data_IF_571179085320
#
_entry.id   IF_571179085320
#
_cell.length_a   1.000
_cell.length_b   1.000
_cell.length_c   1.000
_cell.angle_alpha   90.00
_cell.angle_beta   90.00
_cell.angle_gamma   90.00
#
_symmetry.space_group_name_H-M   'P 1'
#
loop_
_entity.id
_entity.type
_entity.pdbx_description
1 polymer ?
#
# COMPACT_ATOMS: atom_id res chain seq x y z
N UNK A 1 4.89 17.55 31.52
CA UNK A 1 5.04 16.59 30.84
C UNK A 1 3.55 15.63 29.89
N UNK A 2 2.75 15.89 31.36
CA UNK A 2 1.53 15.03 31.35
C UNK A 2 0.50 15.99 30.82
N UNK A 3 0.35 17.50 29.86
CA UNK A 3 0.03 17.92 29.60
C UNK A 3 0.43 18.63 27.91
N UNK A 4 1.72 17.92 28.01
CA UNK A 4 2.11 17.87 26.77
C UNK A 4 1.26 16.41 26.35
N UNK A 5 1.63 15.21 26.85
CA UNK A 5 1.05 14.02 26.56
C UNK A 5 -0.62 13.88 26.16
N UNK A 6 -1.25 14.58 26.94
CA UNK A 6 -2.85 14.99 26.24
C UNK A 6 -2.77 15.57 25.32
N UNK A 7 -2.18 16.86 25.55
CA UNK A 7 -1.95 17.77 23.94
C UNK A 7 -1.38 16.58 22.50
N UNK A 8 -0.55 16.02 23.26
CA UNK A 8 0.20 15.51 22.19
C UNK A 8 -1.12 13.98 21.79
N UNK A 9 -1.89 13.17 22.46
CA UNK A 9 -2.88 12.76 21.92
C UNK A 9 -3.55 13.20 20.81
N UNK A 10 -4.24 14.27 20.84
CA UNK A 10 -4.98 14.93 19.99
C UNK A 10 -3.56 15.53 18.61
N UNK A 11 -2.60 15.68 18.80
CA UNK A 11 -1.59 15.56 17.60
C UNK A 11 -0.90 14.87 16.99
N UNK A 12 -1.34 13.68 18.01
CA UNK A 12 -0.48 12.32 17.56
C UNK A 12 -1.43 11.94 16.92
N UNK A 13 -2.62 11.92 17.22
CA UNK A 13 -3.90 11.08 16.52
C UNK A 13 -3.97 11.54 15.08
N UNK A 14 -3.79 13.00 14.85
CA UNK A 14 -3.74 13.80 13.19
C UNK A 14 -2.45 12.91 12.44
N UNK A 15 -1.07 13.27 13.43
CA UNK A 15 -0.37 12.94 12.61
C UNK A 15 0.30 11.49 12.20
N UNK A 16 -0.34 10.47 13.26
CA UNK A 16 -0.47 8.93 12.88
C UNK A 16 -1.26 9.10 11.25
N UNK A 17 -2.31 9.28 11.25
CA UNK A 17 -3.50 9.17 10.30
C UNK A 17 -2.26 9.94 8.91
N UNK A 18 -1.91 10.76 9.32
CA UNK A 18 -0.81 11.67 7.97
C UNK A 18 0.15 10.57 7.58
N UNK A 19 1.12 9.98 8.47
CA UNK A 19 1.93 9.33 8.89
C UNK A 19 1.12 7.92 7.73
N UNK A 20 0.27 7.64 8.43
CA UNK A 20 -0.37 6.15 7.71
C UNK A 20 -0.66 5.88 6.11
N UNK A 21 -1.37 7.82 5.44
CA UNK A 21 -1.81 7.89 4.48
C UNK A 21 -0.70 7.63 3.47
N UNK A 22 1.04 8.27 4.71
CA UNK A 22 2.43 8.22 3.53
C UNK A 22 2.54 7.16 3.59
N UNK A 23 2.57 6.17 4.61
CA UNK A 23 3.31 4.65 4.67
C UNK A 23 2.20 3.93 3.93
N UNK A 24 0.95 3.83 3.66
CA UNK A 24 -0.05 3.21 3.31
C UNK A 24 0.61 3.68 1.54
N UNK A 25 0.87 5.09 1.01
CA UNK A 25 1.16 5.19 -0.21
C UNK A 25 2.62 4.34 -0.75
N UNK A 26 3.41 4.68 0.13
CA UNK A 26 5.10 4.26 0.45
C UNK A 26 4.06 2.45 0.02
N UNK A 27 3.80 1.71 0.56
CA UNK A 27 3.48 0.32 0.78
C UNK A 27 2.89 -0.21 -0.94
N UNK A 28 2.02 1.15 -1.16
CA UNK A 28 1.20 0.69 -2.51
C UNK A 28 2.51 0.55 -3.57
N UNK A 29 3.07 1.99 -3.66
CA UNK A 29 4.13 2.33 -4.42
C UNK A 29 4.85 1.29 -4.64
N UNK A 30 5.77 0.41 -3.36
CA UNK A 30 6.17 -0.72 -3.82
C UNK A 30 5.30 -2.26 -4.43
N UNK A 31 4.92 -2.07 -3.79
CA UNK A 31 3.45 -3.30 -3.86
C UNK A 31 3.37 -3.07 -6.04
N UNK A 32 3.38 -1.82 -6.38
CA UNK A 32 3.44 -1.18 -8.09
C UNK A 32 4.53 -2.03 -8.69
N UNK A 33 5.62 -1.42 -7.82
CA UNK A 33 7.08 -2.03 -8.05
C UNK A 33 7.20 -3.14 -8.67
N UNK A 34 6.81 -4.13 -7.43
CA UNK A 34 7.01 -5.57 -7.69
C UNK A 34 6.15 -6.03 -8.79
N UNK A 35 5.03 -5.60 -8.89
CA UNK A 35 4.40 -6.17 -10.01
C UNK A 35 4.26 -6.03 -11.19
N UNK A 36 5.37 -4.54 -11.36
CA UNK A 36 6.03 -4.42 -12.88
C UNK A 36 6.85 -5.47 -13.49
N UNK A 37 8.34 -5.70 -12.01
CA UNK A 37 9.01 -6.53 -12.25
C UNK A 37 8.27 -8.14 -12.26
N UNK A 38 7.46 -8.20 -12.29
CA UNK A 38 6.55 -9.55 -11.67
C UNK A 38 6.35 -9.57 -13.68
N UNK A 39 5.25 -8.78 -13.80
CA UNK A 39 4.99 -9.13 -15.37
C UNK A 39 6.15 -8.64 -16.22
N UNK A 40 7.60 -7.55 -15.95
CA UNK A 40 8.68 -8.32 -16.74
C UNK A 40 9.07 -9.50 -17.26
N UNK A 41 9.43 -10.38 -15.80
CA UNK A 41 9.54 -11.66 -15.89
C UNK A 41 8.26 -12.86 -16.16
N UNK A 42 7.30 -12.91 -16.60
CA UNK A 42 6.20 -13.16 -16.87
C UNK A 42 6.69 -13.20 -18.84
N UNK A 43 6.93 -11.64 -19.16
CA UNK A 43 7.12 -11.50 -20.38
C UNK A 43 8.42 -12.12 -20.82
N UNK A 44 9.62 -12.05 -20.17
CA UNK A 44 10.46 -12.95 -20.53
C UNK A 44 10.53 -14.33 -20.41
N UNK A 45 9.50 -15.18 -19.43
CA UNK A 45 9.22 -16.12 -19.88
C UNK A 45 8.01 -16.56 -21.17
N UNK A 46 7.32 -15.85 -21.72
CA UNK A 46 6.83 -15.67 -22.78
C UNK A 46 7.34 -15.76 -23.94
N UNK A 47 8.91 -15.17 -23.75
CA UNK A 47 8.87 -15.05 -25.07
C UNK A 47 10.77 -16.28 -25.04
N UNK A 48 10.63 -16.47 -23.75
CA UNK A 48 11.63 -17.93 -24.23
C UNK A 48 11.31 -18.96 -24.76
N UNK A 49 12.66 -19.40 -26.00
CA UNK A 49 11.78 -20.65 -26.56
C UNK A 49 12.69 -21.81 -25.72
N UNK A 50 13.42 -21.49 -24.87
CA UNK A 50 14.46 -22.71 -24.24
C UNK A 50 13.63 -22.86 -22.71
N UNK A 51 13.59 -24.30 -22.34
CA UNK A 51 13.13 -24.20 -20.87
C UNK A 51 14.36 -25.19 -20.44
N UNK A 52 15.54 -24.46 -19.54
CA UNK A 52 16.55 -24.39 -18.94
C UNK A 52 16.27 -24.19 -17.48
N UNK A 53 17.32 -24.00 -16.49
CA UNK A 53 16.89 -23.80 -15.27
C UNK A 53 16.62 -22.25 -15.27
N UNK A 54 16.93 -21.13 -16.20
CA UNK A 54 16.34 -19.99 -15.43
C UNK A 54 15.19 -19.66 -15.71
N UNK A 55 14.03 -20.19 -16.45
CA UNK A 55 12.72 -20.60 -16.46
C UNK A 55 11.93 -20.79 -15.39
N UNK A 56 12.92 -21.50 -14.18
CA UNK A 56 12.54 -21.71 -12.94
C UNK A 56 12.37 -20.61 -12.51
N UNK A 57 13.73 -20.00 -12.24
CA UNK A 57 14.30 -18.19 -11.50
C UNK A 57 13.34 -17.86 -11.98
N UNK A 58 12.79 -17.28 -13.57
CA UNK A 58 11.98 -16.39 -13.60
C UNK A 58 10.80 -16.58 -13.07
N UNK A 59 10.00 -17.99 -13.02
CA UNK A 59 8.96 -18.51 -12.22
C UNK A 59 8.72 -18.04 -10.84
N UNK A 60 9.99 -18.24 -10.50
CA UNK A 60 10.16 -18.16 -8.83
C UNK A 60 10.13 -16.58 -8.39
N UNK A 61 10.99 -15.73 -9.21
CA UNK A 61 10.54 -14.05 -8.84
C UNK A 61 9.13 -13.38 -9.38
N UNK A 62 8.15 -14.39 -10.33
CA UNK A 62 6.50 -14.29 -10.61
C UNK A 62 6.20 -14.49 -9.37
N UNK A 63 6.39 -15.20 -8.73
CA UNK A 63 5.53 -16.35 -7.48
C UNK A 63 5.84 -15.09 -6.47
N UNK A 64 7.10 -14.60 -6.12
CA UNK A 64 7.66 -14.01 -4.94
C UNK A 64 6.98 -12.69 -5.59
N UNK A 65 6.68 -11.79 -6.58
CA UNK A 65 6.59 -10.30 -6.67
C UNK A 65 5.17 -10.61 -6.33
N UNK A 66 4.36 -11.66 -7.02
CA UNK A 66 3.16 -11.03 -6.98
C UNK A 66 2.33 -12.04 -5.43
N UNK A 67 3.07 -12.80 -4.55
CA UNK A 67 2.77 -12.68 -2.77
C UNK A 67 3.27 -11.42 -2.45
N UNK A 68 4.27 -10.86 -2.40
CA UNK A 68 4.82 -9.93 -1.62
C UNK A 68 4.09 -8.40 -2.31
N UNK A 69 3.37 -8.68 -3.70
CA UNK A 69 2.51 -7.01 -3.82
C UNK A 69 1.41 -7.28 -3.59
N UNK A 70 0.54 -8.37 -3.20
CA UNK A 70 -0.71 -8.55 -2.28
C UNK A 70 -0.55 -8.77 -1.32
N UNK A 71 0.60 -8.75 -0.30
CA UNK A 71 0.99 -8.30 1.07
C UNK A 71 1.11 -7.23 1.27
N UNK A 72 1.68 -6.29 0.36
CA UNK A 72 2.31 -4.71 0.37
C UNK A 72 0.32 -3.93 0.40
N UNK A 73 -0.20 -4.71 -0.74
CA UNK A 73 -1.68 -3.98 -1.23
C UNK A 73 -2.47 -3.88 0.42
N UNK A 74 -1.83 -5.54 1.04
CA UNK A 74 -3.42 -5.83 1.84
C UNK A 74 -2.91 -4.67 3.40
N UNK A 75 -1.35 -4.00 3.75
CA UNK A 75 -1.16 -3.27 4.63
C UNK A 75 -1.26 -1.89 4.29
N UNK A 76 -1.31 -1.71 2.94
CA UNK A 76 -1.55 -0.39 2.78
C UNK A 76 -2.82 -0.02 2.57
N UNK A 77 -4.06 -1.56 2.36
CA UNK A 77 -5.61 -0.80 2.60
C UNK A 77 -5.88 -1.07 4.09
N UNK A 78 -5.14 -1.76 4.97
CA UNK A 78 -5.31 -1.82 6.68
C UNK A 78 -4.78 0.07 6.60
N UNK A 79 -3.53 0.30 6.59
CA UNK A 79 -3.55 1.54 7.02
C UNK A 79 -4.83 2.44 6.63
N UNK A 80 -4.92 2.95 5.42
CA UNK A 80 -5.91 3.44 4.82
C UNK A 80 -7.66 3.22 5.56
N UNK A 81 -7.64 2.19 5.76
CA UNK A 81 -8.46 2.03 6.81
C UNK A 81 -8.48 2.31 8.31
N UNK A 82 -7.53 2.51 9.28
CA UNK A 82 -7.16 2.89 9.95
C UNK A 82 -7.21 4.32 10.09
N UNK A 83 -7.14 5.20 9.09
CA UNK A 83 -6.66 6.71 9.10
C UNK A 83 -8.46 6.79 9.02
N UNK A 84 -9.08 6.34 8.60
CA UNK A 84 -10.73 7.04 7.94
C UNK A 84 -11.43 6.41 9.18
N UNK A 85 -10.58 5.72 10.07
CA UNK A 85 -11.52 5.05 11.40
C UNK A 85 -11.58 6.59 11.97
N UNK A 86 -10.07 6.93 12.18
CA UNK A 86 -9.48 7.94 13.16
C UNK A 86 -10.23 9.33 12.57
N UNK A 87 -10.27 9.52 11.52
CA UNK A 87 -11.28 10.46 10.87
C UNK A 87 -13.19 10.34 11.29
N UNK A 88 -13.17 9.37 11.53
CA UNK A 88 -14.50 9.36 11.82
C UNK A 88 -14.39 9.88 13.52
N UNK A 89 -13.77 9.19 14.64
CA UNK A 89 -13.25 9.75 15.62
C UNK A 89 -13.14 11.17 16.01
N UNK A 90 -12.93 11.79 14.88
CA UNK A 90 -12.61 13.32 14.54
C UNK A 90 -13.59 13.97 14.12
N UNK A 91 -15.10 13.22 13.96
CA UNK A 91 -16.06 13.86 13.38
C UNK A 91 -15.98 14.50 11.92
N UNK A 92 -15.14 13.72 11.51
CA UNK A 92 -15.51 13.64 9.96
C UNK A 92 -16.71 13.26 9.14
N UNK A 93 -17.13 14.03 8.49
CA UNK A 93 -18.13 13.55 7.62
C UNK A 93 -18.04 12.05 7.33
N UNK A 94 -18.64 11.10 6.41
CA UNK A 94 -19.14 10.06 5.57
C UNK A 94 -18.26 10.68 4.19
N UNK A 95 -18.75 12.11 3.45
CA UNK A 95 -18.63 12.21 2.65
C UNK A 95 -16.74 12.83 2.27
N UNK A 96 -16.35 13.36 3.49
CA UNK A 96 -15.11 13.12 3.86
C UNK A 96 -14.23 12.42 3.85
N UNK A 97 -14.60 11.30 4.42
CA UNK A 97 -13.84 10.02 4.27
C UNK A 97 -13.94 9.74 2.53
N UNK A 98 -14.78 9.40 1.95
CA UNK A 98 -15.21 9.53 0.84
C UNK A 98 -14.64 9.73 -0.65
N UNK A 99 -14.48 11.42 -0.28
CA UNK A 99 -13.21 12.13 -1.18
C UNK A 99 -11.82 11.54 -0.71
N UNK A 100 -11.35 11.24 0.25
CA UNK A 100 -10.13 11.10 0.57
C UNK A 100 -9.96 9.59 0.10
N UNK A 101 -11.27 8.36 -0.04
CA UNK A 101 -10.32 7.32 -0.58
C UNK A 101 -10.72 7.47 -2.19
N UNK A 102 -11.85 8.22 -2.61
CA UNK A 102 -11.64 8.72 -3.90
C UNK A 102 -10.36 9.17 -4.33
N UNK A 103 -9.55 10.04 -3.80
CA UNK A 103 -8.37 10.60 -4.49
C UNK A 103 -7.58 9.65 -4.34
N UNK A 104 -7.36 8.62 -3.22
CA UNK A 104 -6.42 7.60 -3.18
C UNK A 104 -6.44 6.41 -4.34
N UNK A 105 -7.71 6.24 -4.71
CA UNK A 105 -8.01 5.29 -5.74
C UNK A 105 -7.26 6.04 -6.89
N UNK A 106 -7.71 7.23 -7.19
CA UNK A 106 -6.94 7.87 -8.35
C UNK A 106 -5.92 7.70 -8.74
N UNK A 107 -5.16 7.67 -7.53
CA UNK A 107 -3.47 7.87 -7.40
C UNK A 107 -3.70 6.33 -7.48
N UNK A 108 -4.22 5.07 -7.43
CA UNK A 108 -4.07 4.04 -7.84
C UNK A 108 -4.02 3.36 -8.93
N UNK A 109 -4.92 3.89 -9.76
CA UNK A 109 -4.92 4.25 -11.07
C UNK A 109 -4.24 4.44 -12.08
#
# INVERSE_FOLDING_TARGET
>A
MDNSIVTNRKGKGIFKREEWIKESKSLYLSAKLLRKQGDESRGKISSSKERDGSIFDLIDIVVATDKSSRLLLGYAFELLLKSATLLMNYGATKNTIYQIFKSYSHDLQ
#
